data_IF_637828322727
#
_entry.id   IF_637828322727
#
_cell.length_a   1.000
_cell.length_b   1.000
_cell.length_c   1.000
_cell.angle_alpha   90.00
_cell.angle_beta   90.00
_cell.angle_gamma   90.00
#
_symmetry.space_group_name_H-M   'P 1'
#
loop_
_entity.id
_entity.type
_entity.pdbx_description
1 polymer ?
#
# COMPACT_ATOMS: atom_id res chain seq x y z
N UNK A 1 28.19 -12.41 -20.12
CA UNK A 1 27.24 -11.56 -19.95
C UNK A 1 25.72 -12.57 -19.86
N UNK A 2 25.63 -13.87 -19.54
CA UNK A 2 24.49 -14.66 -18.84
C UNK A 2 24.02 -14.68 -17.81
N UNK A 3 25.53 -14.35 -16.96
CA UNK A 3 25.84 -15.10 -15.76
C UNK A 3 24.81 -13.85 -14.77
N UNK A 4 24.63 -12.68 -14.71
CA UNK A 4 23.99 -11.23 -14.51
C UNK A 4 22.41 -11.50 -14.46
N UNK A 5 21.75 -12.07 -15.75
CA UNK A 5 20.49 -11.54 -15.58
C UNK A 5 19.87 -13.05 -14.83
N UNK A 6 20.36 -14.09 -14.43
CA UNK A 6 19.77 -15.00 -13.41
C UNK A 6 19.78 -14.47 -11.97
N UNK A 7 21.42 -14.33 -11.30
CA UNK A 7 20.85 -13.41 -10.01
C UNK A 7 19.93 -12.16 -10.07
N UNK A 8 19.58 -11.65 -10.95
CA UNK A 8 18.67 -10.37 -11.04
C UNK A 8 16.92 -10.84 -10.71
N UNK A 9 16.85 -11.88 -11.86
CA UNK A 9 15.79 -12.75 -11.89
C UNK A 9 15.69 -13.30 -10.24
N UNK A 10 16.54 -13.79 -9.77
CA UNK A 10 16.28 -14.75 -8.63
C UNK A 10 16.08 -13.41 -7.80
N UNK A 11 16.73 -12.37 -7.38
CA UNK A 11 16.67 -11.31 -6.37
C UNK A 11 14.94 -10.82 -6.76
N UNK A 12 14.58 -10.56 -8.00
CA UNK A 12 13.06 -10.05 -8.17
C UNK A 12 11.88 -10.96 -7.28
N UNK A 13 12.40 -12.20 -7.40
CA UNK A 13 11.60 -13.28 -6.73
C UNK A 13 11.20 -12.82 -5.39
N UNK A 14 12.53 -12.41 -4.39
CA UNK A 14 12.78 -12.05 -3.31
C UNK A 14 11.93 -10.95 -3.05
N UNK A 15 11.96 -9.58 -3.56
CA UNK A 15 11.03 -8.47 -3.50
C UNK A 15 9.63 -9.09 -3.43
N UNK A 16 9.48 -9.39 -4.79
CA UNK A 16 7.70 -9.96 -4.84
C UNK A 16 7.24 -10.45 -3.85
N UNK A 17 8.10 -11.32 -2.74
CA UNK A 17 7.77 -12.21 -1.54
C UNK A 17 7.58 -11.14 -0.58
N UNK A 18 8.80 -9.97 -0.69
CA UNK A 18 8.54 -8.43 0.09
C UNK A 18 7.35 -8.14 0.15
N UNK A 19 7.24 -7.38 -0.92
CA UNK A 19 6.22 -6.89 -1.26
C UNK A 19 4.47 -7.78 -0.86
N UNK A 20 4.60 -8.76 -1.80
CA UNK A 20 3.22 -9.58 -0.66
C UNK A 20 3.23 -10.08 0.30
N UNK A 21 4.24 -9.93 1.45
CA UNK A 21 4.64 -9.75 3.17
C UNK A 21 3.81 -8.31 3.19
N UNK A 22 3.90 -7.41 2.67
CA UNK A 22 3.36 -5.64 2.79
C UNK A 22 2.19 -5.33 2.60
N UNK A 23 1.70 -6.37 1.65
CA UNK A 23 0.21 -6.61 0.90
C UNK A 23 -0.73 -7.00 1.94
N UNK A 24 0.20 -8.33 2.23
CA UNK A 24 -0.65 -9.32 3.16
C UNK A 24 -0.67 -8.51 4.78
N UNK A 25 0.22 -7.81 5.45
CA UNK A 25 -0.25 -7.11 6.40
C UNK A 25 -1.14 -6.02 5.84
N UNK A 26 -1.34 -4.80 4.97
CA UNK A 26 -1.92 -3.73 4.70
C UNK A 26 -3.50 -5.06 4.47
N UNK A 27 -3.74 -5.80 4.17
CA UNK A 27 -4.97 -6.57 3.87
C UNK A 27 -5.41 -6.93 5.18
N UNK A 28 -4.62 -7.39 6.23
CA UNK A 28 -4.79 -7.65 7.41
C UNK A 28 -5.77 -6.59 8.11
N UNK A 29 -4.40 -5.39 8.58
CA UNK A 29 -4.91 -4.16 8.65
C UNK A 29 -6.83 -4.06 8.30
N UNK A 30 -6.97 -3.80 7.58
CA UNK A 30 -8.15 -2.98 6.63
C UNK A 30 -9.17 -3.79 6.89
N UNK A 31 -9.10 -5.00 7.02
CA UNK A 31 -10.01 -6.44 6.98
C UNK A 31 -10.24 -6.49 8.65
N UNK A 32 -9.39 -6.12 9.04
CA UNK A 32 -9.54 -6.35 10.95
C UNK A 32 -10.36 -5.35 11.50
N UNK A 33 -10.55 -4.08 10.99
CA UNK A 33 -11.59 -3.17 11.56
C UNK A 33 -12.79 -3.31 11.52
N UNK A 34 -13.54 -4.42 11.11
CA UNK A 34 -15.14 -4.47 11.11
C UNK A 34 -15.28 -5.37 12.48
N UNK A 35 -14.07 -6.18 13.17
CA UNK A 35 -14.08 -6.89 14.31
C UNK A 35 -14.03 -5.96 15.03
N UNK A 36 -12.81 -5.38 15.28
CA UNK A 36 -12.37 -3.92 15.80
C UNK A 36 -13.83 -2.85 16.63
N UNK A 37 -14.58 -2.47 15.66
CA UNK A 37 -15.69 -1.92 15.65
C UNK A 37 -16.74 -2.01 16.65
N UNK A 38 -17.08 -3.38 16.69
CA UNK A 38 -18.08 -4.13 18.22
C UNK A 38 -17.36 -4.08 19.25
N UNK A 39 -16.02 -4.21 19.10
CA UNK A 39 -15.31 -4.81 20.20
C UNK A 39 -14.40 -3.51 21.01
N UNK A 40 -14.84 -2.46 20.56
CA UNK A 40 -14.40 -1.02 20.73
C UNK A 40 -15.22 -0.54 21.24
N UNK A 41 -16.67 -0.46 20.79
CA UNK A 41 -18.33 -0.11 21.07
C UNK A 41 -18.19 -0.92 23.16
N UNK A 42 -17.78 -1.89 22.70
CA UNK A 42 -18.18 -2.65 23.77
C UNK A 42 -17.01 -2.65 24.98
N UNK A 43 -15.70 -2.28 24.74
CA UNK A 43 -14.94 -2.12 26.12
C UNK A 43 -15.12 -0.19 26.27
N UNK A 44 -14.97 0.59 25.28
CA UNK A 44 -15.25 2.08 25.62
C UNK A 44 -16.91 2.37 25.84
N UNK A 45 -17.89 1.96 25.71
CA UNK A 45 -18.87 2.31 25.63
C UNK A 45 -19.46 3.53 24.76
N UNK A 46 -19.07 3.50 23.92
CA UNK A 46 -18.87 4.52 23.23
C UNK A 46 -20.24 5.15 22.53
N UNK A 47 -20.88 5.55 21.62
CA UNK A 47 -21.74 5.44 20.89
C UNK A 47 -21.08 4.77 18.89
N UNK A 48 -22.15 4.23 18.36
CA UNK A 48 -21.76 3.62 17.28
C UNK A 48 -21.08 4.53 16.14
N UNK A 49 -21.06 5.84 16.40
CA UNK A 49 -21.17 7.22 15.87
C UNK A 49 -19.72 7.32 16.19
N UNK A 50 -19.43 7.46 17.47
CA UNK A 50 -17.76 7.56 17.89
C UNK A 50 -16.74 6.69 17.30
N UNK A 51 -16.90 5.20 17.66
CA UNK A 51 -15.97 3.98 17.23
C UNK A 51 -16.06 4.08 15.79
N UNK A 52 -17.30 4.75 14.93
CA UNK A 52 -17.18 4.41 13.62
C UNK A 52 -15.91 6.03 13.18
N UNK A 53 -16.52 6.79 13.90
CA UNK A 53 -15.91 8.20 13.46
C UNK A 53 -14.18 8.09 13.71
N UNK A 54 -13.87 6.76 14.31
CA UNK A 54 -12.07 6.44 14.60
C UNK A 54 -11.57 6.11 13.31
N UNK A 55 -12.36 4.50 12.45
CA UNK A 55 -12.26 4.62 11.23
C UNK A 55 -12.16 5.56 10.12
N UNK A 56 -13.03 6.60 10.44
CA UNK A 56 -13.39 7.89 9.46
C UNK A 56 -12.22 8.50 9.45
N UNK A 57 -11.96 8.47 10.81
CA UNK A 57 -10.60 9.51 10.25
C UNK A 57 -9.49 9.01 10.30
N UNK A 58 -8.88 7.61 10.11
CA UNK A 58 -7.89 6.56 9.80
C UNK A 58 -8.25 6.67 8.57
N UNK A 59 -9.43 6.87 7.81
CA UNK A 59 -9.63 6.92 6.16
C UNK A 59 -9.30 8.34 5.79
N UNK A 60 -9.14 9.54 6.70
CA UNK A 60 -9.01 10.58 6.23
C UNK A 60 -7.51 10.89 6.42
N UNK A 61 -6.72 10.40 7.31
CA UNK A 61 -5.55 10.63 7.92
C UNK A 61 -5.01 10.16 6.25
N UNK A 62 -4.83 8.14 6.22
CA UNK A 62 -4.01 7.86 5.33
C UNK A 62 -4.42 8.68 3.81
N UNK A 63 -5.42 9.42 3.47
CA UNK A 63 -5.53 9.94 2.19
C UNK A 63 -5.42 11.15 2.12
N UNK A 64 -4.70 11.69 3.50
CA UNK A 64 -3.65 13.69 3.08
C UNK A 64 -2.66 12.94 2.92
N UNK A 65 -2.09 11.56 3.95
CA UNK A 65 -0.62 11.37 4.29
C UNK A 65 -0.36 10.68 2.64
N UNK A 66 -1.02 10.18 2.10
CA UNK A 66 -0.77 9.04 0.88
C UNK A 66 -0.06 9.96 0.22
N UNK A 67 0.10 11.42 -0.68
CA UNK A 67 0.46 11.56 -1.84
C UNK A 67 2.33 12.25 -0.56
N UNK A 68 2.25 12.88 0.65
CA UNK A 68 2.98 12.95 1.23
C UNK A 68 3.95 11.94 1.71
N UNK A 69 3.81 11.18 1.99
CA UNK A 69 4.17 9.20 2.21
C UNK A 69 5.00 8.87 0.49
N UNK A 70 4.11 9.18 -0.12
CA UNK A 70 4.72 8.83 -1.69
C UNK A 70 5.84 9.46 -2.10
N UNK A 71 5.80 11.03 -1.45
CA UNK A 71 7.43 11.68 -1.62
C UNK A 71 8.52 11.53 -0.81
N UNK A 72 8.39 11.01 0.29
CA UNK A 72 8.88 10.71 1.26
C UNK A 72 9.80 9.23 0.60
N UNK A 73 9.08 8.57 0.05
CA UNK A 73 9.33 7.18 -0.17
C UNK A 73 10.38 7.39 -1.15
N UNK A 74 9.97 8.31 -2.35
CA UNK A 74 10.98 8.48 -3.22
C UNK A 74 12.21 9.07 -2.57
N UNK A 75 12.34 9.59 -1.70
CA UNK A 75 13.30 10.32 -1.46
C UNK A 75 14.47 9.58 -0.15
N UNK A 76 13.71 8.61 0.45
CA UNK A 76 14.47 7.93 1.56
C UNK A 76 14.31 6.71 1.04
N UNK A 77 13.79 6.28 -0.02
CA UNK A 77 14.12 4.93 -0.63
C UNK A 77 12.82 3.35 0.15
N UNK A 78 12.61 2.22 -0.38
CA UNK A 78 12.30 1.38 0.44
C UNK A 78 12.28 0.62 1.31
N UNK A 79 13.91 0.95 1.20
CA UNK A 79 14.77 0.19 2.30
C UNK A 79 14.63 0.64 3.65
N UNK A 80 14.67 1.87 3.87
CA UNK A 80 14.77 2.62 5.06
C UNK A 80 12.96 3.08 5.32
N UNK A 81 11.86 2.92 4.26
CA UNK A 81 10.05 3.78 4.63
C UNK A 81 10.14 2.20 5.06
N UNK A 82 9.88 1.18 4.78
CA UNK A 82 8.78 0.24 5.47
C UNK A 82 9.48 -0.39 6.74
N UNK A 83 10.76 -0.66 7.02
CA UNK A 83 11.51 -0.90 8.77
C UNK A 83 10.59 0.23 9.65
N UNK A 84 10.57 1.50 8.82
CA UNK A 84 10.51 2.68 9.42
C UNK A 84 8.71 2.49 9.86
N UNK A 85 8.06 2.23 8.98
CA UNK A 85 6.42 2.07 8.64
C UNK A 85 5.72 0.96 9.67
N UNK A 86 6.64 -0.32 9.66
CA UNK A 86 6.53 -1.12 10.20
C UNK A 86 6.56 -1.04 11.89
N UNK A 87 7.83 -0.37 12.55
CA UNK A 87 8.06 0.25 13.80
C UNK A 87 6.50 1.22 14.15
N UNK A 88 6.26 2.24 13.07
CA UNK A 88 5.58 3.25 13.38
C UNK A 88 3.86 2.63 13.70
N UNK A 89 3.67 1.58 13.18
CA UNK A 89 2.63 0.66 13.21
C UNK A 89 2.59 -0.17 14.28
N UNK A 90 3.81 -0.93 14.89
CA UNK A 90 3.76 -1.08 16.31
C UNK A 90 3.53 -0.33 17.50
N UNK A 91 3.86 0.91 17.27
CA UNK A 91 3.83 1.68 17.87
C UNK A 91 2.24 2.00 18.57
N UNK A 92 1.78 2.32 16.98
CA UNK A 92 0.64 2.86 17.33
C UNK A 92 -0.90 1.34 17.73
N UNK A 93 -0.29 0.28 16.87
CA UNK A 93 -1.16 -0.85 17.94
C UNK A 93 -1.15 -1.16 18.62
N UNK A 94 0.29 -1.50 19.48
CA UNK A 94 0.51 -1.29 21.12
C UNK A 94 0.24 -0.09 21.75
N UNK A 95 0.20 1.27 21.42
CA UNK A 95 -0.28 2.34 22.36
C UNK A 95 -1.60 2.39 22.25
N UNK A 96 -2.76 1.87 21.17
CA UNK A 96 -4.49 1.23 21.68
C UNK A 96 -4.29 0.34 22.21
N UNK A 97 -3.54 -0.36 22.40
CA UNK A 97 -4.10 -1.29 23.33
C UNK A 97 -3.68 -0.65 24.88
N UNK A 98 -2.69 0.28 25.20
CA UNK A 98 -2.35 1.09 26.41
C UNK A 98 -3.45 1.96 26.50
N UNK A 99 -4.49 2.14 25.65
CA UNK A 99 -5.72 3.02 25.82
C UNK A 99 -6.66 2.76 26.90
N UNK A 100 -6.44 4.14 27.62
CA UNK A 100 -7.83 3.71 28.68
C UNK A 100 -8.97 4.66 28.24
N UNK A 101 -8.88 5.59 27.33
CA UNK A 101 -9.56 6.41 27.26
C UNK A 101 -9.94 6.71 25.07
N UNK A 102 -11.19 7.09 24.83
CA UNK A 102 -11.40 6.87 23.51
C UNK A 102 -10.75 7.93 22.74
N UNK A 103 -10.47 9.08 23.04
CA UNK A 103 -9.28 10.09 22.51
C UNK A 103 -7.82 9.65 22.40
N UNK A 104 -7.31 8.12 22.86
CA UNK A 104 -6.23 7.92 23.27
C UNK A 104 -6.46 7.11 21.44
N UNK A 105 -7.23 6.22 21.29
CA UNK A 105 -7.80 5.44 20.32
C UNK A 105 -7.50 6.36 18.84
N UNK A 106 -8.46 7.68 18.90
CA UNK A 106 -7.89 8.35 17.73
C UNK A 106 -6.46 8.77 17.59
N UNK A 107 -5.70 8.83 18.16
CA UNK A 107 -4.25 9.18 18.10
C UNK A 107 -3.43 7.90 17.84
N UNK A 108 -3.62 7.06 18.44
CA UNK A 108 -2.54 5.84 18.35
C UNK A 108 -3.12 5.39 17.34
N UNK A 109 -4.21 5.05 16.64
CA UNK A 109 -5.04 3.86 16.16
C UNK A 109 -4.97 4.83 14.16
N UNK A 110 -6.05 5.79 14.65
CA UNK A 110 -6.66 6.53 13.31
C UNK A 110 -5.36 7.27 12.89
N UNK A 111 -4.17 8.02 13.94
CA UNK A 111 -3.54 8.86 13.49
C UNK A 111 -1.78 8.06 13.19
N UNK A 112 -1.38 7.18 13.91
CA UNK A 112 -0.03 7.08 14.53
C UNK A 112 0.10 5.61 13.33
N UNK A 113 -0.76 4.36 13.96
CA UNK A 113 -1.25 3.47 12.93
C UNK A 113 -1.08 3.31 11.43
N UNK A 114 -2.02 4.09 11.05
CA UNK A 114 -2.64 4.90 10.09
C UNK A 114 -1.53 5.25 9.02
N UNK A 115 -0.37 6.02 9.61
CA UNK A 115 0.58 6.95 8.85
C UNK A 115 1.40 5.88 8.24
N UNK A 116 1.65 4.54 9.44
CA UNK A 116 2.57 3.53 9.13
C UNK A 116 2.00 3.02 7.78
N UNK A 117 0.68 1.70 8.39
CA UNK A 117 -0.03 1.24 7.28
C UNK A 117 -0.22 1.90 5.91
N UNK A 118 -0.42 3.51 6.01
CA UNK A 118 -0.17 4.09 4.51
C UNK A 118 1.28 3.83 4.03
N UNK A 119 2.25 3.74 4.80
CA UNK A 119 3.58 3.84 3.75
C UNK A 119 3.76 2.37 3.43
N UNK A 120 3.06 1.40 4.15
CA UNK A 120 3.25 0.21 3.44
C UNK A 120 2.30 -0.30 2.17
N UNK A 121 1.33 0.59 1.80
CA UNK A 121 -0.10 0.59 1.55
C UNK A 121 0.59 0.13 -0.30
N UNK A 122 -0.53 -0.50 -0.99
CA UNK A 122 -0.30 -0.83 -2.21
C UNK A 122 0.59 0.11 -3.04
N UNK A 123 0.39 1.28 -3.44
CA UNK A 123 1.21 2.26 -3.92
C UNK A 123 2.60 2.53 -3.75
N UNK A 124 2.79 1.92 -2.60
CA UNK A 124 4.46 1.68 -2.46
C UNK A 124 5.04 0.28 -2.74
N UNK A 125 4.09 -1.01 -2.71
CA UNK A 125 4.48 -2.35 -3.45
C UNK A 125 4.66 -1.90 -4.68
N UNK A 126 4.17 -1.24 -5.52
CA UNK A 126 4.10 -1.02 -7.02
C UNK A 126 5.05 -0.42 -7.60
N UNK A 127 5.46 1.05 -6.70
CA UNK A 127 6.37 1.39 -7.41
C UNK A 127 7.62 0.88 -7.39
N UNK A 128 8.12 -0.41 -5.98
CA UNK A 128 9.24 -0.90 -5.38
C UNK A 128 9.09 -2.02 -6.58
N UNK A 129 7.85 -2.90 -7.19
CA UNK A 129 7.75 -4.13 -7.51
C UNK A 129 8.30 -3.83 -9.58
N UNK A 130 7.30 -2.86 -9.73
CA UNK A 130 7.64 -2.35 -11.17
C UNK A 130 9.17 -2.32 -11.86
N UNK A 131 9.44 -1.72 -11.26
CA UNK A 131 11.35 -1.92 -11.73
C UNK A 131 12.02 -2.96 -11.95
N UNK A 132 11.47 -4.20 -11.61
CA UNK A 132 11.88 -5.62 -11.14
C UNK A 132 11.46 -6.07 -12.36
N UNK A 133 10.54 -5.98 -12.68
CA UNK A 133 9.50 -6.85 -13.89
C UNK A 133 9.16 -6.02 -14.99
N UNK A 134 9.70 -4.79 -16.14
CA UNK A 134 9.08 -4.24 -16.46
C UNK A 134 7.90 -4.74 -17.75
N UNK A 135 8.87 -6.51 -18.00
CA UNK A 135 8.28 -7.46 -19.09
C UNK A 135 6.78 -7.62 -18.60
N UNK A 136 7.12 -7.45 -17.36
CA UNK A 136 5.87 -8.75 -16.98
C UNK A 136 5.42 -7.88 -15.67
N UNK A 137 4.60 -6.75 -15.75
CA UNK A 137 4.79 -5.95 -14.39
C UNK A 137 3.21 -6.47 -13.88
N UNK A 138 2.26 -6.03 -14.62
CA UNK A 138 0.91 -6.64 -14.38
C UNK A 138 0.60 -7.81 -13.92
N UNK A 139 1.09 -9.00 -14.53
CA UNK A 139 1.44 -10.37 -13.64
C UNK A 139 2.03 -10.15 -12.43
N UNK A 140 3.04 -9.73 -12.34
CA UNK A 140 3.84 -9.26 -10.91
C UNK A 140 2.88 -8.42 -9.75
N UNK A 141 2.53 -7.58 -10.22
CA UNK A 141 1.90 -6.53 -9.23
C UNK A 141 0.44 -7.64 -8.87
N UNK A 142 -0.40 -8.01 -9.98
CA UNK A 142 -1.17 -8.98 -9.09
C UNK A 142 -0.86 -9.93 -8.49
N UNK A 143 0.26 -10.68 -8.31
CA UNK A 143 0.99 -11.51 -7.79
C UNK A 143 1.15 -11.28 -6.53
N UNK A 144 1.27 -9.75 -6.44
CA UNK A 144 2.12 -9.41 -5.21
C UNK A 144 0.58 -8.89 -4.54
N UNK A 145 -0.29 -8.56 -5.26
CA UNK A 145 -1.54 -7.68 -4.52
C UNK A 145 -2.67 -8.96 -4.27
N UNK A 146 -2.46 -10.09 -4.56
CA UNK A 146 -3.22 -11.37 -4.20
C UNK A 146 -2.70 -11.63 -2.43
N UNK A 147 -2.09 -10.74 -2.13
CA UNK A 147 -1.15 -10.99 -0.78
C UNK A 147 -2.44 -9.81 -0.05
N UNK A 148 -3.37 -9.12 -0.21
CA UNK A 148 -4.25 -8.38 0.61
C UNK A 148 -5.13 -9.16 0.89
N UNK A 149 -5.59 -10.06 -0.09
CA UNK A 149 -6.92 -11.13 0.35
C UNK A 149 -6.15 -12.34 1.29
N UNK A 150 -5.47 -12.75 0.87
CA UNK A 150 -4.74 -14.00 1.64
C UNK A 150 -4.32 -13.22 3.33
N UNK A 151 -4.03 -11.95 3.32
CA UNK A 151 -3.87 -11.42 4.84
C UNK A 151 -5.27 -11.08 5.60
N UNK A 152 -6.34 -10.60 4.82
CA UNK A 152 -7.91 -10.94 5.01
C UNK A 152 -8.33 -12.32 6.21
N UNK A 153 -7.57 -13.41 4.60
CA UNK A 153 -8.57 -14.75 5.23
C UNK A 153 -7.38 -15.43 6.73
N UNK A 154 -6.48 -14.82 6.77
CA UNK A 154 -5.91 -15.23 8.07
C UNK A 154 -5.90 -14.29 9.24
N UNK A 155 -5.31 -13.08 9.08
CA UNK A 155 -5.59 -11.98 10.08
C UNK A 155 -6.82 -11.62 10.69
N UNK A 156 -7.92 -11.62 9.91
CA UNK A 156 -9.54 -11.56 10.64
C UNK A 156 -9.92 -12.28 11.41
N UNK A 157 -9.85 -13.62 11.27
CA UNK A 157 -9.98 -14.82 11.91
C UNK A 157 -9.01 -14.41 13.28
N UNK A 158 -8.36 -14.55 13.13
CA UNK A 158 -7.14 -14.45 14.38
C UNK A 158 -7.14 -13.63 15.25
N UNK A 159 -7.29 -11.88 14.43
CA UNK A 159 -7.73 -11.30 15.49
C UNK A 159 -9.11 -11.20 16.03
N UNK A 160 -9.99 -11.92 15.36
CA UNK A 160 -11.50 -12.45 15.77
C UNK A 160 -10.90 -13.48 17.38
N UNK A 161 -10.70 -14.32 17.06
CA UNK A 161 -10.40 -15.42 18.09
C UNK A 161 -9.47 -14.79 19.17
N UNK A 162 -8.98 -14.01 18.85
CA UNK A 162 -7.90 -13.57 20.36
C UNK A 162 -8.67 -12.36 20.55
N UNK A 163 -9.56 -11.45 20.07
CA UNK A 163 -10.51 -10.65 21.08
C UNK A 163 -11.77 -11.17 21.77
N UNK A 164 -12.10 -12.48 21.50
CA UNK A 164 -12.85 -13.03 21.92
C UNK A 164 -12.63 -13.89 23.00
N UNK A 165 -11.15 -14.09 22.94
CA UNK A 165 -10.89 -15.04 24.09
C UNK A 165 -9.75 -13.79 25.47
N UNK A 166 -8.62 -13.18 24.76
CA UNK A 166 -8.26 -12.29 25.77
C UNK A 166 -8.01 -11.10 25.58
N UNK A 167 -9.62 -10.79 24.97
CA UNK A 167 -10.03 -9.41 25.21
C UNK A 167 -9.28 -8.13 23.89
N UNK A 168 -9.81 -7.07 23.99
CA UNK A 168 -9.52 -6.20 23.18
C UNK A 168 -7.73 -5.75 23.11
N UNK A 169 -7.48 -5.55 24.45
CA UNK A 169 -6.37 -5.28 24.74
C UNK A 169 -5.10 -6.53 23.87
N UNK A 170 -5.25 -7.35 24.09
CA UNK A 170 -4.02 -8.49 23.58
C UNK A 170 -4.40 -8.82 22.01
N UNK A 171 -5.58 -8.47 21.59
CA UNK A 171 -5.78 -8.24 19.97
C UNK A 171 -4.97 -7.06 19.38
N UNK A 172 -4.93 -6.26 20.07
CA UNK A 172 -4.00 -4.49 19.41
C UNK A 172 -2.65 -5.23 19.55
N UNK A 173 -1.93 -6.35 20.55
CA UNK A 173 -0.61 -6.25 20.76
C UNK A 173 -0.23 -7.58 19.91
N UNK A 174 -0.80 -8.31 19.64
CA UNK A 174 -0.79 -9.82 19.21
C UNK A 174 -1.05 -9.37 17.11
N UNK A 175 -1.88 -8.72 17.00
CA UNK A 175 -1.96 -8.19 15.81
C UNK A 175 -0.93 -7.08 15.17
N UNK A 176 -0.29 -6.36 15.92
CA UNK A 176 0.61 -5.20 16.01
C UNK A 176 1.71 -5.77 15.70
N UNK A 177 2.06 -7.17 16.97
CA UNK A 177 3.38 -7.57 16.73
C UNK A 177 3.21 -8.67 15.69
N UNK A 178 2.10 -8.79 15.04
CA UNK A 178 2.56 -9.58 13.74
C UNK A 178 2.81 -8.88 12.54
N UNK A 179 2.25 -7.91 12.00
CA UNK A 179 2.15 -7.08 11.88
C UNK A 179 4.17 -5.94 11.66
N UNK A 180 4.30 -6.34 12.57
CA UNK A 180 5.91 -5.51 13.30
C UNK A 180 6.87 -6.64 12.25
N UNK A 181 6.62 -8.07 12.82
CA UNK A 181 7.33 -9.24 12.66
C UNK A 181 7.35 -9.49 11.18
N UNK A 182 6.23 -9.41 10.48
CA UNK A 182 6.09 -9.50 9.13
C UNK A 182 6.54 -8.48 8.46
N UNK A 183 6.91 -7.09 9.02
CA UNK A 183 7.20 -6.06 7.83
C UNK A 183 8.81 -5.70 8.20
N UNK A 184 9.00 -5.42 9.17
CA UNK A 184 10.48 -4.79 9.39
C UNK A 184 11.86 -6.07 9.57
N UNK A 185 11.80 -7.01 9.69
CA UNK A 185 13.00 -7.54 10.17
C UNK A 185 13.09 -8.37 8.32
N UNK A 186 12.23 -8.29 7.60
CA UNK A 186 11.81 -9.21 6.16
C UNK A 186 12.37 -7.13 5.72
N UNK A 187 11.65 -6.71 5.46
CA UNK A 187 11.95 -5.44 4.19
C UNK A 187 13.75 -5.20 5.08
N UNK A 188 13.59 -5.20 6.34
CA UNK A 188 15.37 -4.14 6.78
C UNK A 188 16.22 -5.20 6.00
N UNK A 189 16.39 -6.52 5.77
CA UNK A 189 17.36 -7.26 5.38
C UNK A 189 17.50 -7.52 3.90
N UNK A 190 16.39 -7.49 3.03
CA UNK A 190 15.98 -8.44 2.07
C UNK A 190 15.94 -7.26 0.99
N UNK A 191 15.30 -6.07 1.58
CA UNK A 191 14.89 -5.06 0.99
C UNK A 191 16.25 -3.90 -0.13
N UNK A 192 16.54 -4.07 -1.37
CA UNK A 192 17.17 -3.80 -2.11
C UNK A 192 16.65 -2.97 -3.19
N UNK A 193 17.32 -1.58 -3.68
CA UNK A 193 17.28 -0.28 -4.41
C UNK A 193 17.62 -1.66 -6.00
N UNK A 194 16.28 -1.17 -6.71
CA UNK A 194 16.60 -1.70 -8.33
C UNK A 194 18.05 -1.07 -8.65
N UNK A 195 18.62 -1.95 -9.63
CA UNK A 195 20.13 -1.71 -10.07
C UNK A 195 20.00 -0.51 -10.68
N UNK A 196 18.78 0.42 -11.57
CA UNK A 196 18.50 1.62 -12.19
C UNK A 196 18.34 2.70 -11.49
N UNK A 197 17.88 2.42 -10.14
CA UNK A 197 17.50 3.65 -9.42
C UNK A 197 18.98 4.98 -8.85
N UNK A 198 20.48 4.07 -9.31
CA UNK A 198 21.39 4.87 -8.92
C UNK A 198 21.65 5.21 -9.55
N UNK A 199 21.46 5.84 -10.90
CA UNK A 199 22.09 7.31 -11.75
C UNK A 199 21.06 8.15 -11.79
N UNK A 200 21.42 9.32 -11.42
CA UNK A 200 20.78 10.59 -11.71
C UNK A 200 19.57 10.82 -10.93
N UNK A 201 20.05 11.49 -10.09
CA UNK A 201 19.25 12.93 -9.71
C UNK A 201 19.56 13.99 -8.87
N UNK A 202 21.01 14.14 -9.28
CA UNK A 202 21.92 14.83 -8.79
C UNK A 202 23.32 15.35 -9.83
N UNK A 203 23.49 16.23 -10.43
CA UNK A 203 24.57 16.44 -11.75
C UNK A 203 24.81 15.93 -12.89
N UNK A 204 24.51 17.25 -13.59
CA UNK A 204 24.67 17.62 -14.48
C UNK A 204 26.13 16.96 -15.11
N UNK A 205 25.87 16.19 -16.68
CA UNK A 205 26.71 16.20 -17.59
C UNK A 205 26.73 15.24 -18.42
N UNK A 206 26.26 16.31 -19.69
CA UNK A 206 25.78 16.22 -21.31
C UNK A 206 26.78 15.04 -21.26
N UNK A 207 26.35 13.97 -22.17
CA UNK A 207 27.53 13.08 -23.15
C UNK A 207 27.51 13.87 -24.85
N UNK A 208 28.52 14.08 -24.74
CA UNK A 208 28.86 14.70 -25.78
C UNK A 208 29.23 13.64 -26.90
N UNK A 209 28.52 13.00 -27.78
CA UNK A 209 28.41 12.18 -29.17
C UNK A 209 29.50 13.03 -29.74
N UNK A 210 30.85 12.19 -29.43
CA UNK A 210 31.32 11.93 -30.77
C UNK A 210 31.75 11.21 -32.08
N UNK A 211 30.54 11.59 -33.08
CA UNK A 211 31.81 10.84 -34.09
C UNK A 211 31.51 12.17 -35.25
N UNK A 212 32.85 11.54 -35.78
CA UNK A 212 33.24 12.14 -36.78
C UNK A 212 32.57 12.32 -38.46
N UNK A 213 32.21 13.26 -38.77
CA UNK A 213 31.91 12.77 -40.53
C UNK A 213 32.79 13.38 -41.15
N UNK A 214 33.08 12.79 -42.05
CA UNK A 214 34.12 13.36 -43.01
C UNK A 214 33.79 12.72 -44.26
N UNK A 215 33.53 13.78 -44.85
CA UNK A 215 33.28 14.21 -46.54
C UNK A 215 31.85 14.37 -46.67
N UNK A 216 31.30 15.12 -47.67
CA UNK A 216 29.72 16.34 -48.16
C UNK A 216 30.06 15.43 -49.79
N UNK A 217 29.17 15.60 -50.09
CA UNK A 217 28.29 15.41 -51.93
C UNK A 217 27.62 14.15 -52.17
N UNK A 218 26.33 14.04 -52.44
CA UNK A 218 25.89 13.43 -53.58
C UNK A 218 24.19 13.13 -52.75
N UNK A 219 23.33 14.49 -52.90
CA UNK A 219 23.00 14.56 -54.04
C UNK A 219 21.34 14.33 -53.88
N UNK A 220 20.32 15.69 -53.94
CA UNK A 220 18.98 15.85 -54.02
C UNK A 220 18.33 14.71 -54.48
N UNK A 221 17.47 14.25 -54.27
CA UNK A 221 16.55 13.97 -55.02
C UNK A 221 14.87 13.54 -53.78
N UNK A 222 14.37 14.67 -53.70
CA UNK A 222 12.62 14.43 -53.42
C UNK A 222 11.98 13.89 -52.40
N UNK A 223 12.15 14.37 -51.48
CA UNK A 223 11.24 14.60 -49.91
C UNK A 223 10.10 14.81 -50.08
N UNK A 224 9.08 14.29 -50.85
CA UNK A 224 7.63 14.86 -50.88
C UNK A 224 6.74 14.75 -49.51
N UNK A 225 6.24 15.85 -49.07
CA UNK A 225 5.62 16.11 -47.59
C UNK A 225 4.93 14.97 -46.75
N UNK A 226 5.12 13.98 -46.30
CA UNK A 226 4.32 13.46 -44.62
C UNK A 226 4.96 14.30 -43.58
N UNK A 227 4.40 15.21 -43.29
CA UNK A 227 4.86 15.94 -41.92
C UNK A 227 4.49 14.94 -41.20
N UNK A 228 6.01 14.81 -40.72
CA UNK A 228 6.04 14.02 -39.36
C UNK A 228 5.34 14.88 -38.00
N UNK A 229 4.56 14.16 -37.62
CA UNK A 229 4.22 14.41 -36.41
C UNK A 229 5.53 15.15 -34.89
N UNK A 230 5.26 16.41 -34.81
CA UNK A 230 6.46 17.04 -34.30
C UNK A 230 6.30 16.75 -32.61
N UNK A 231 6.91 15.43 -32.28
CA UNK A 231 6.27 15.25 -30.63
C UNK A 231 7.56 16.45 -30.35
N UNK A 232 7.01 17.48 -29.55
CA UNK A 232 7.79 18.20 -29.42
C UNK A 232 8.42 17.90 -28.32
N UNK A 233 9.86 17.40 -27.75
CA UNK A 233 10.73 17.61 -26.43
C UNK A 233 10.72 18.89 -25.47
N UNK A 234 9.48 19.13 -25.40
CA UNK A 234 9.46 19.94 -24.14
C UNK A 234 9.26 19.27 -23.12
N UNK A 235 9.73 19.19 -22.03
CA UNK A 235 9.39 19.20 -20.59
C UNK A 235 7.92 19.52 -20.21
N UNK A 236 7.18 19.19 -21.00
CA UNK A 236 5.26 19.75 -20.57
C UNK A 236 5.61 19.02 -19.17
N UNK A 237 5.61 19.77 -18.25
CA UNK A 237 4.95 19.85 -16.61
C UNK A 237 3.77 19.39 -16.67
N UNK A 238 3.59 18.15 -17.23
CA UNK A 238 2.18 17.86 -16.78
C UNK A 238 1.83 18.27 -15.38
N UNK A 239 1.05 19.84 -15.41
CA UNK A 239 0.21 20.09 -13.93
C UNK A 239 -0.77 19.19 -13.85
N UNK A 240 -1.10 18.54 -13.34
CA UNK A 240 -2.21 17.57 -13.47
C UNK A 240 -3.00 18.16 -11.99
N UNK A 241 -3.05 18.86 -11.17
CA UNK A 241 -3.70 20.13 -10.43
C UNK A 241 -4.35 21.07 -11.27
N UNK A 242 -3.96 20.91 -12.15
CA UNK A 242 -5.03 22.04 -13.24
C UNK A 242 -6.21 21.43 -14.56
N UNK A 243 -5.97 20.11 -14.80
CA UNK A 243 -6.65 19.20 -15.62
C UNK A 243 -8.00 18.92 -14.61
N UNK A 244 -9.19 19.01 -15.31
CA UNK A 244 -10.48 19.40 -14.76
C UNK A 244 -10.59 17.88 -15.00
N UNK A 245 -10.39 17.09 -15.83
CA UNK A 245 -10.50 15.39 -15.68
C UNK A 245 -9.32 14.63 -14.67
N UNK A 246 -8.38 15.38 -14.07
CA UNK A 246 -7.81 14.64 -12.54
C UNK A 246 -8.55 14.69 -11.77
N UNK A 247 -9.36 16.15 -11.51
CA UNK A 247 -10.07 16.24 -10.38
C UNK A 247 -11.79 15.51 -10.29
N UNK A 248 -12.20 15.26 -11.49
CA UNK A 248 -13.57 14.53 -12.21
C UNK A 248 -12.96 12.84 -11.28
N UNK A 249 -12.09 12.22 -11.95
CA UNK A 249 -11.25 11.14 -11.48
C UNK A 249 -11.05 11.24 -9.67
N UNK A 250 -10.62 12.11 -9.54
CA UNK A 250 -10.27 12.17 -7.98
C UNK A 250 -11.59 12.18 -7.32
N UNK A 251 -12.88 13.26 -7.69
CA UNK A 251 -14.03 12.81 -7.10
C UNK A 251 -14.89 10.98 -7.35
N UNK A 252 -14.69 10.68 -8.51
CA UNK A 252 -15.25 9.14 -8.85
C UNK A 252 -14.62 8.62 -8.46
N UNK A 253 -12.78 8.16 -7.96
CA UNK A 253 -12.60 7.06 -6.71
C UNK A 253 -12.91 8.04 -5.47
N UNK A 254 -12.76 9.23 -4.96
CA UNK A 254 -13.70 9.28 -3.92
C UNK A 254 -14.78 8.55 -3.14
N UNK A 255 -15.60 8.85 -4.11
CA UNK A 255 -17.43 8.71 -4.34
C UNK A 255 -17.08 7.03 -3.78
N UNK A 256 -16.26 6.04 -4.55
CA UNK A 256 -16.49 4.67 -4.95
C UNK A 256 -15.81 4.18 -3.47
N UNK A 257 -14.59 5.01 -3.15
CA UNK A 257 -13.61 4.92 -1.89
C UNK A 257 -14.78 4.74 -0.41
N UNK A 258 -15.63 5.89 -0.43
CA UNK A 258 -16.50 6.08 0.36
C UNK A 258 -17.60 4.93 0.56
N UNK A 259 -17.82 4.84 -0.19
CA UNK A 259 -19.01 3.65 -0.12
C UNK A 259 -18.79 2.17 0.08
N UNK A 260 -17.11 1.36 -0.83
CA UNK A 260 -17.05 0.64 -0.17
C UNK A 260 -16.25 0.68 1.21
N UNK A 261 -15.97 1.43 1.62
CA UNK A 261 -15.54 1.82 3.20
C UNK A 261 -17.05 1.63 4.10
N UNK A 262 -17.94 2.37 3.51
CA UNK A 262 -19.06 2.06 4.68
C UNK A 262 -19.80 0.49 4.53
N UNK A 263 -19.76 0.47 3.51
CA UNK A 263 -20.17 -1.22 3.18
C UNK A 263 -19.55 -2.09 4.18
N UNK A 264 -18.14 -1.84 3.97
CA UNK A 264 -17.26 -2.83 4.57
C UNK A 264 -16.94 -2.92 6.47
N UNK A 265 -17.12 -1.80 6.85
CA UNK A 265 -17.68 -1.48 8.32
C UNK A 265 -18.44 -2.05 8.73
N UNK A 266 -19.23 -2.71 7.88
CA UNK A 266 -20.98 -2.78 8.90
C UNK A 266 -21.41 -4.29 8.06
N UNK A 267 -20.53 -5.18 7.39
CA UNK A 267 -21.03 -6.16 6.66
C UNK A 267 -20.46 -7.29 7.84
N UNK A 268 -19.96 -7.32 8.83
CA UNK A 268 -19.42 -8.09 10.06
C UNK A 268 -20.94 -7.89 11.11
N UNK A 269 -21.57 -6.40 11.40
CA UNK A 269 -22.69 -6.07 12.31
C UNK A 269 -23.98 -6.43 11.50
N UNK A 270 -23.96 -6.86 10.12
CA UNK A 270 -24.97 -7.74 8.87
C UNK A 270 -25.19 -8.49 9.60
N UNK A 271 -24.12 -9.72 9.46
CA UNK A 271 -23.95 -10.97 9.60
C UNK A 271 -24.84 -11.07 10.82
N UNK A 272 -24.05 -10.70 12.31
CA UNK A 272 -24.92 -10.72 12.98
C UNK A 272 -25.30 -10.08 13.50
N UNK A 273 -26.06 -9.89 13.02
CA UNK A 273 -27.92 -9.42 13.39
C UNK A 273 -28.58 -9.80 12.13
N UNK A 274 -28.39 -10.93 11.14
CA UNK A 274 -29.00 -11.70 10.47
C UNK A 274 -28.79 -13.13 11.51
N UNK A 275 -28.32 -13.12 12.73
CA UNK A 275 -28.85 -14.47 13.35
C UNK A 275 -27.22 -15.06 13.68
N UNK A 276 -26.20 -14.92 12.73
CA UNK A 276 -25.07 -16.10 12.90
C UNK A 276 -24.13 -15.30 14.18
N UNK A 277 -23.17 -16.17 14.44
CA UNK A 277 -22.35 -16.46 15.16
C UNK A 277 -21.14 -15.57 14.85
N UNK A 278 -20.02 -14.32 16.04
CA UNK A 278 -19.39 -13.82 15.54
C UNK A 278 -17.76 -14.52 14.94
N UNK A 279 -17.41 -15.41 15.18
CA UNK A 279 -16.95 -16.51 14.46
C UNK A 279 -17.15 -16.99 13.05
N UNK A 280 -18.41 -16.82 13.01
CA UNK A 280 -19.00 -17.83 11.64
C UNK A 280 -18.80 -16.11 10.77
N UNK A 281 -19.28 -14.44 11.34
CA UNK A 281 -19.24 -14.14 10.48
C UNK A 281 -17.92 -13.37 9.63
N UNK A 282 -16.66 -13.88 10.79
CA UNK A 282 -15.23 -13.60 10.51
C UNK A 282 -14.78 -14.90 9.29
N UNK A 283 -15.03 -16.11 9.83
CA UNK A 283 -14.68 -16.55 8.78
C UNK A 283 -14.98 -16.73 7.78
N UNK A 284 -16.41 -16.17 7.37
CA UNK A 284 -17.22 -15.66 5.88
C UNK A 284 -16.51 -14.67 5.50
N UNK A 285 -15.62 -13.32 6.26
CA UNK A 285 -14.73 -12.60 5.69
C UNK A 285 -13.55 -13.05 5.10
N UNK A 286 -13.11 -14.79 6.15
CA UNK A 286 -12.27 -14.93 5.37
C UNK A 286 -12.33 -15.62 4.21
N UNK A 287 -12.96 -16.23 4.26
CA UNK A 287 -13.91 -16.86 2.79
C UNK A 287 -13.82 -16.02 1.59
N UNK A 288 -14.29 -15.08 1.82
CA UNK A 288 -14.29 -13.97 1.29
C UNK A 288 -13.13 -13.38 0.03
N UNK A 289 -12.07 -13.45 1.53
CA UNK A 289 -10.39 -12.93 1.04
C UNK A 289 -10.02 -13.90 0.03
N UNK A 290 -10.07 -15.76 0.53
CA UNK A 290 -9.93 -16.30 -0.07
C UNK A 290 -10.43 -16.46 -1.88
N UNK A 291 -11.70 -16.20 -1.65
CA UNK A 291 -12.33 -15.77 -3.53
C UNK A 291 -11.34 -14.53 -4.05
N UNK A 292 -11.31 -13.54 -2.95
CA UNK A 292 -10.44 -12.46 -4.21
C UNK A 292 -9.08 -12.93 -4.14
N UNK A 293 -8.82 -14.07 -4.30
CA UNK A 293 -7.17 -14.43 -4.76
C UNK A 293 -7.34 -15.45 -6.19
N UNK A 294 -8.59 -15.36 -6.91
CA UNK A 294 -9.26 -15.83 -7.87
C UNK A 294 -9.50 -15.08 -8.76
#
# INVERSE_FOLDING_TARGET
>A
MKRNRSKKLNYGWVILGLIFGNLFVEGGVRNTQPVLLPALRQSFGGSAAMTSAVFSLSGIVGGFAAPIIGKILDRIGPRYMFPIAGTVILIGWWGSSLASHTWQIFIFYSFIATLGHTAIGSFSGTAVLAPWFPKSKGVMLGLADSGNPAGQAVITPLAQYTITNYGLRTGFQVVGLVFFLMTVPLNFLLQRNPPHAGTNTNGIDSPQSNTSYDNPSEMLTQVTTEEPVSVSDSPETFSAVNEPTVWLLLLSRSAASVSHQMTHLHILAFFVLAGYGEMQAAGALGLAGIIGIV
#
